data_IF_321442142523
#
_entry.id   IF_321442142523
#
_cell.length_a   1.000
_cell.length_b   1.000
_cell.length_c   1.000
_cell.angle_alpha   90.00
_cell.angle_beta   90.00
_cell.angle_gamma   90.00
#
_symmetry.space_group_name_H-M   'P 1'
#
loop_
_entity.id
_entity.type
_entity.pdbx_description
1 polymer ?
#
# COMPACT_ATOMS: atom_id res chain seq x y z
N UNK A 1 -17.62 -8.11 -1.85
CA UNK A 1 -16.79 -7.38 -0.78
C UNK A 1 -15.02 -7.50 -0.98
N UNK A 2 -14.25 -6.14 -1.46
CA UNK A 2 -12.86 -5.77 -1.78
C UNK A 2 -11.98 -4.90 -1.82
N UNK A 3 -11.79 -5.17 -0.43
CA UNK A 3 -11.30 -4.30 0.49
C UNK A 3 -9.87 -4.37 -0.46
N UNK A 4 -8.86 -3.05 -1.24
CA UNK A 4 -7.90 -3.14 -1.05
C UNK A 4 -7.12 -2.01 -0.44
N UNK A 5 -5.76 -2.21 0.04
CA UNK A 5 -4.79 -1.11 1.12
C UNK A 5 -3.13 -1.68 0.52
N UNK A 6 -3.19 -0.73 0.52
CA UNK A 6 -1.36 -0.83 -0.03
C UNK A 6 -0.72 0.44 1.41
N UNK A 7 0.42 -0.55 1.60
CA UNK A 7 0.95 0.15 2.23
C UNK A 7 2.34 0.20 2.05
N UNK A 8 3.35 1.26 1.43
CA UNK A 8 4.62 1.40 0.84
C UNK A 8 5.27 2.41 1.04
N UNK A 9 6.62 2.16 1.09
CA UNK A 9 8.08 2.87 1.45
C UNK A 9 8.05 3.55 2.85
N UNK A 10 7.27 3.08 3.43
CA UNK A 10 6.81 3.35 4.83
C UNK A 10 7.59 2.94 5.91
N UNK A 11 7.76 3.74 7.13
CA UNK A 11 8.48 3.73 8.46
C UNK A 11 7.17 3.10 9.49
N UNK A 12 7.58 1.92 9.91
CA UNK A 12 6.15 1.19 10.37
C UNK A 12 7.24 1.14 12.08
N UNK A 13 6.83 1.19 12.97
CA UNK A 13 7.25 0.99 14.02
C UNK A 13 6.53 0.25 15.53
N UNK A 14 6.79 -0.22 16.34
CA UNK A 14 6.80 -1.37 17.14
C UNK A 14 5.57 -1.69 17.63
N UNK A 15 4.34 -1.10 17.22
CA UNK A 15 3.52 -1.07 17.73
C UNK A 15 2.47 -1.92 17.09
N UNK A 16 2.69 -2.37 15.92
CA UNK A 16 2.09 -3.33 14.62
C UNK A 16 2.21 -4.73 15.34
N UNK A 17 1.49 -5.21 15.10
CA UNK A 17 1.66 -6.62 15.62
C UNK A 17 2.07 -7.51 14.37
N UNK A 18 2.73 -8.38 14.49
CA UNK A 18 3.90 -9.71 13.37
C UNK A 18 2.59 -10.05 12.23
N UNK A 19 1.39 -10.08 12.61
CA UNK A 19 0.85 -10.71 11.54
C UNK A 19 0.50 -9.74 11.12
N UNK A 20 0.13 -7.98 11.06
CA UNK A 20 -0.26 -6.55 10.60
C UNK A 20 -1.49 -6.70 9.96
N UNK A 21 -2.45 -7.81 9.79
CA UNK A 21 -3.45 -7.75 9.32
C UNK A 21 -4.86 -8.53 10.34
N UNK A 22 -6.25 -7.92 10.45
CA UNK A 22 -6.97 -8.34 11.48
C UNK A 22 -8.05 -8.92 10.33
N UNK A 23 -9.22 -9.84 10.69
CA UNK A 23 -9.99 -9.95 9.86
C UNK A 23 -10.53 -8.98 9.94
N UNK A 24 -11.93 -8.65 9.12
CA UNK A 24 -13.05 -8.12 9.99
C UNK A 24 -14.07 -8.83 10.61
N UNK A 25 -14.90 -9.79 10.20
CA UNK A 25 -15.62 -10.70 10.62
C UNK A 25 -15.50 -12.27 10.03
N UNK A 26 -14.84 -13.04 10.91
CA UNK A 26 -14.28 -14.65 10.39
C UNK A 26 -13.42 -14.84 9.47
N UNK A 27 -13.95 -15.15 7.91
CA UNK A 27 -12.97 -15.30 6.60
C UNK A 27 -13.75 -14.48 5.81
N UNK A 28 -15.06 -13.54 6.16
CA UNK A 28 -15.26 -12.23 5.15
C UNK A 28 -14.34 -11.26 4.89
N UNK A 29 -14.21 -11.26 3.02
CA UNK A 29 -12.94 -10.66 2.26
C UNK A 29 -11.54 -10.98 2.28
N UNK A 30 -11.50 -12.60 2.76
CA UNK A 30 -10.12 -12.70 3.01
C UNK A 30 -9.78 -13.38 1.58
N UNK A 31 -10.51 -13.73 0.67
CA UNK A 31 -10.30 -14.36 -0.26
C UNK A 31 -10.35 -13.19 -1.63
N UNK A 32 -11.07 -12.30 -1.68
CA UNK A 32 -11.31 -11.26 -2.32
C UNK A 32 -10.34 -9.33 -1.92
N UNK A 33 -9.97 -9.27 -1.06
CA UNK A 33 -9.35 -8.76 -0.64
C UNK A 33 -7.80 -8.21 -1.34
N UNK A 34 -7.03 -7.52 -1.43
CA UNK A 34 -5.96 -7.07 -2.11
C UNK A 34 -5.48 -6.37 -1.28
N UNK A 35 -4.01 -6.64 -0.49
CA UNK A 35 -3.62 -6.49 1.04
C UNK A 35 -1.66 -6.28 0.26
N UNK A 36 -1.18 -5.14 0.29
CA UNK A 36 0.46 -5.05 -0.08
C UNK A 36 1.09 -4.53 1.12
N UNK A 37 2.43 -4.75 0.88
CA UNK A 37 3.60 -4.25 1.72
C UNK A 37 4.46 -4.28 0.81
N UNK A 38 4.95 -2.99 0.37
CA UNK A 38 6.71 -3.11 -0.42
C UNK A 38 7.02 -1.68 0.13
N UNK A 39 8.50 -2.36 0.52
CA UNK A 39 9.85 -1.99 1.19
C UNK A 39 9.44 -0.93 1.83
N UNK A 40 9.05 -1.45 2.94
CA UNK A 40 8.59 -0.46 3.71
C UNK A 40 9.94 -0.75 5.28
N UNK A 41 10.19 0.30 5.87
CA UNK A 41 11.25 0.01 7.39
C UNK A 41 10.89 -0.03 8.65
N UNK A 42 11.95 -0.18 9.27
CA UNK A 42 11.51 0.20 10.82
C UNK A 42 10.95 -1.49 11.35
N UNK A 43 11.09 -1.31 12.78
CA UNK A 43 10.90 -2.25 13.73
C UNK A 43 9.99 -3.46 13.41
N UNK A 44 8.63 -2.69 12.52
CA UNK A 44 7.86 -4.23 12.66
C UNK A 44 7.35 -4.28 10.94
N UNK A 45 8.36 -3.83 9.86
CA UNK A 45 8.46 -3.48 8.45
C UNK A 45 8.61 -5.28 8.28
N UNK A 46 9.08 -6.18 8.83
CA UNK A 46 9.39 -8.03 8.60
C UNK A 46 7.98 -8.39 8.17
N UNK A 47 7.86 -8.55 7.15
CA UNK A 47 6.60 -9.84 6.57
C UNK A 47 6.85 -11.02 7.14
N UNK A 48 7.85 -11.29 7.53
CA UNK A 48 7.59 -13.11 7.85
C UNK A 48 6.50 -13.75 8.77
N UNK A 49 5.91 -13.04 9.28
CA UNK A 49 5.22 -13.68 10.15
C UNK A 49 3.89 -12.77 10.18
N UNK A 50 3.51 -12.18 8.92
CA UNK A 50 2.34 -11.93 8.36
C UNK A 50 1.52 -12.88 7.94
N UNK A 51 -0.04 -12.60 8.27
CA UNK A 51 -1.16 -13.66 7.89
C UNK A 51 -0.80 -14.06 6.10
N UNK A 52 -0.99 -15.53 6.24
CA UNK A 52 -1.71 -15.86 4.98
C UNK A 52 -2.12 -16.05 3.76
N UNK A 53 -2.90 -14.83 4.12
CA UNK A 53 -4.10 -14.95 3.45
C UNK A 53 -3.56 -14.72 1.62
N UNK A 54 -4.66 -15.17 0.93
CA UNK A 54 -4.35 -15.44 -0.55
C UNK A 54 -3.47 -14.69 -1.14
N UNK A 55 -4.41 -13.42 -1.49
CA UNK A 55 -4.81 -11.60 -1.77
C UNK A 55 -3.20 -10.99 -0.60
N UNK A 56 -3.05 -11.40 0.23
CA UNK A 56 -1.74 -10.70 1.07
C UNK A 56 -0.70 -10.90 0.06
N UNK A 57 0.07 -9.73 -0.31
CA UNK A 57 1.47 -10.02 -1.21
C UNK A 57 2.16 -8.68 -0.38
N UNK A 58 3.46 -9.61 -0.07
CA UNK A 58 4.67 -9.03 0.04
C UNK A 58 5.86 -8.51 -0.90
N UNK A 59 6.09 -7.54 -1.07
CA UNK A 59 7.57 -6.80 -1.85
C UNK A 59 7.18 -7.58 -3.10
N UNK A 60 6.02 -6.85 -4.00
CA UNK A 60 5.79 -7.32 -5.46
C UNK A 60 6.96 -6.50 -6.47
N UNK A 61 6.45 -7.11 -7.64
CA UNK A 61 7.45 -6.36 -8.75
C UNK A 61 7.16 -4.83 -8.54
N UNK A 62 8.17 -3.80 -8.46
CA UNK A 62 8.21 -2.34 -9.09
C UNK A 62 7.01 -1.98 -9.82
N UNK A 63 7.26 -2.26 -11.17
CA UNK A 63 6.27 -1.99 -12.11
C UNK A 63 5.07 -2.04 -11.63
N UNK A 64 4.51 -3.26 -10.75
CA UNK A 64 3.35 -3.65 -10.40
C UNK A 64 2.80 -2.76 -9.48
N UNK A 65 4.00 -2.16 -8.41
CA UNK A 65 3.29 -1.12 -7.20
C UNK A 65 3.11 0.11 -7.63
N UNK A 66 3.92 0.18 -8.57
CA UNK A 66 3.90 1.85 -9.28
C UNK A 66 3.00 2.50 -9.38
N UNK A 67 1.65 1.27 -10.33
CA UNK A 67 0.70 1.81 -10.38
C UNK A 67 -0.83 2.42 -8.94
N UNK A 68 0.20 2.00 -8.00
CA UNK A 68 -0.27 2.38 -6.97
C UNK A 68 0.29 4.05 -6.09
N UNK A 69 1.12 4.69 -7.01
CA UNK A 69 1.84 5.88 -7.03
C UNK A 69 0.95 6.76 -7.12
N UNK A 70 0.88 7.90 -6.18
CA UNK A 70 0.15 9.36 -6.14
C UNK A 70 -0.42 9.80 -7.68
N UNK A 71 0.82 9.62 -8.15
CA UNK A 71 0.42 10.26 -9.79
C UNK A 71 -0.29 9.44 -10.89
N UNK A 72 -0.75 7.71 -10.48
CA UNK A 72 -1.45 7.11 -10.78
C UNK A 72 -2.87 7.44 -10.30
N UNK A 73 -3.22 7.29 -9.16
CA UNK A 73 -4.43 6.86 -8.25
C UNK A 73 -5.25 8.75 -7.86
N UNK A 74 -4.69 9.97 -7.92
CA UNK A 74 -5.11 10.99 -7.82
C UNK A 74 -5.00 11.40 -9.21
N UNK A 75 -5.84 10.85 -10.05
CA UNK A 75 -6.11 11.23 -11.28
C UNK A 75 -7.30 12.02 -11.19
N UNK A 76 -7.12 13.19 -11.65
CA UNK A 76 -8.91 14.30 -12.00
C UNK A 76 -9.39 13.55 -13.18
N UNK A 77 -10.47 14.20 -13.63
CA UNK A 77 -11.44 14.47 -14.24
C UNK A 77 -10.85 14.56 -15.74
N UNK A 78 -10.08 14.92 -15.96
CA UNK A 78 -8.86 15.11 -17.35
C UNK A 78 -7.66 13.71 -17.25
N UNK A 79 -7.95 12.80 -16.68
CA UNK A 79 -6.67 11.88 -16.48
C UNK A 79 -5.62 11.89 -16.00
N UNK A 80 -5.12 13.00 -15.29
CA UNK A 80 -3.93 13.75 -14.75
C UNK A 80 -4.45 14.23 -13.50
N UNK A 81 -2.79 14.08 -12.45
CA UNK A 81 -2.43 14.50 -11.35
C UNK A 81 -2.32 16.29 -11.19
N UNK A 82 -2.67 17.00 -11.94
CA UNK A 82 -2.59 18.44 -12.36
C UNK A 82 -3.34 19.58 -11.14
N UNK A 83 -4.51 18.82 -10.81
CA UNK A 83 -5.19 19.44 -9.20
C UNK A 83 -4.34 19.42 -8.27
N UNK A 84 -3.34 18.52 -7.97
CA UNK A 84 -2.73 18.56 -7.06
C UNK A 84 -1.43 19.13 -7.07
N UNK A 85 -0.73 19.05 -8.31
CA UNK A 85 0.38 20.76 -8.87
C UNK A 85 -0.05 22.20 -8.50
N UNK A 86 -1.53 21.97 -8.84
CA UNK A 86 -1.86 23.67 -8.81
C UNK A 86 -2.28 23.90 -7.44
N UNK A 87 -2.16 23.48 -6.28
CA UNK A 87 -2.06 23.45 -4.53
C UNK A 87 -1.25 24.18 -4.32
N UNK A 88 0.16 24.05 -5.12
CA UNK A 88 1.38 24.75 -4.63
C UNK A 88 2.31 23.49 -3.35
N UNK A 89 1.79 22.64 -3.12
CA UNK A 89 2.36 21.72 -1.58
C UNK A 89 3.04 20.70 -2.29
N UNK A 90 4.51 20.42 -1.73
CA UNK A 90 5.17 19.91 -1.59
C UNK A 90 4.49 17.94 -2.54
N UNK A 91 5.13 17.59 -3.78
CA UNK A 91 4.00 16.45 -3.97
C UNK A 91 5.22 15.72 -4.83
N UNK A 92 5.22 14.35 -4.14
CA UNK A 92 6.22 13.37 -5.18
C UNK A 92 5.05 12.10 -5.87
N UNK A 93 4.68 12.64 -7.56
CA UNK A 93 4.15 11.91 -7.99
C UNK A 93 4.32 10.30 -8.25
N UNK A 94 5.92 10.12 -8.11
CA UNK A 94 6.48 8.56 -8.60
C UNK A 94 6.66 7.89 -7.31
N UNK A 95 7.02 6.47 -7.14
CA UNK A 95 7.94 6.06 -6.03
C UNK A 95 8.89 6.83 -5.64
N UNK A 96 9.38 7.00 -4.17
CA UNK A 96 10.48 7.50 -3.81
C UNK A 96 11.64 6.26 -4.06
N UNK A 97 13.05 7.75 -4.42
CA UNK A 97 14.58 6.68 -4.44
C UNK A 97 14.43 6.64 -3.11
N UNK A 98 14.77 5.56 -2.78
CA UNK A 98 15.25 4.94 -1.53
C UNK A 98 16.78 5.00 -1.31
#
# INVERSE_FOLDING_TARGET
MYSRTIVMQSQIDGFIEPEGWTPFAGTFGLETLYFVEYQNRGPRANTDKRVTWKNYIKNPPQDVIAKFAPGVVLKGGDNTDGWVKKTGVPYEPGMMKM
#
